data_IF_292918426224
#
_entry.id   IF_292918426224
#
_cell.length_a   1.000
_cell.length_b   1.000
_cell.length_c   1.000
_cell.angle_alpha   90.00
_cell.angle_beta   90.00
_cell.angle_gamma   90.00
#
_symmetry.space_group_name_H-M   'P 1'
#
loop_
_entity.id
_entity.type
_entity.pdbx_description
1 polymer ?
#
# COMPACT_ATOMS: atom_id res chain seq x y z
N UNK A 1 -57.29 -21.77 18.52
CA UNK A 1 -56.03 -21.37 19.10
C UNK A 1 -56.54 -21.15 20.52
N UNK A 2 -57.17 -22.18 21.21
CA UNK A 2 -57.68 -21.83 22.60
C UNK A 2 -57.83 -23.25 23.32
N UNK A 3 -57.59 -24.03 22.23
CA UNK A 3 -57.36 -25.90 22.72
C UNK A 3 -56.08 -26.28 22.79
N UNK A 4 -54.95 -25.80 22.15
CA UNK A 4 -53.12 -25.82 22.45
C UNK A 4 -52.73 -25.41 23.92
N UNK A 5 -53.56 -24.28 24.38
CA UNK A 5 -53.11 -23.76 25.64
C UNK A 5 -54.05 -24.88 26.92
N UNK A 6 -55.02 -25.27 26.47
CA UNK A 6 -55.91 -26.21 28.10
C UNK A 6 -54.82 -27.27 27.96
N UNK A 7 -54.46 -27.95 26.85
CA UNK A 7 -53.48 -29.23 26.63
C UNK A 7 -52.12 -29.06 27.88
N UNK A 8 -51.81 -27.38 27.55
CA UNK A 8 -50.12 -27.63 28.11
C UNK A 8 -50.35 -26.88 29.61
N UNK A 9 -51.74 -26.32 30.07
CA UNK A 9 -51.91 -26.51 31.64
C UNK A 9 -52.47 -27.91 31.99
N UNK A 10 -53.19 -28.61 31.58
CA UNK A 10 -53.84 -29.77 31.80
C UNK A 10 -52.34 -30.77 32.32
N UNK A 11 -51.71 -30.53 31.48
CA UNK A 11 -50.18 -31.75 32.16
C UNK A 11 -49.54 -30.87 33.12
N UNK A 12 -49.51 -29.52 33.38
CA UNK A 12 -48.95 -28.73 34.25
C UNK A 12 -49.93 -29.22 35.66
N UNK A 13 -50.72 -29.14 35.86
CA UNK A 13 -51.94 -29.37 36.53
C UNK A 13 -51.95 -31.00 36.92
N UNK A 14 -51.97 -32.05 36.26
CA UNK A 14 -51.15 -33.40 36.32
C UNK A 14 -50.12 -33.76 37.08
N UNK A 15 -48.92 -32.63 37.26
CA UNK A 15 -47.89 -32.79 37.54
C UNK A 15 -47.61 -32.65 39.74
N UNK A 16 -48.70 -32.39 39.52
CA UNK A 16 -48.85 -31.50 40.86
C UNK A 16 -49.88 -32.18 42.22
N UNK A 17 -50.58 -33.54 41.64
CA UNK A 17 -51.43 -34.31 42.47
C UNK A 17 -51.01 -35.69 42.28
N UNK A 18 -49.58 -35.92 42.59
CA UNK A 18 -49.14 -37.21 43.08
C UNK A 18 -48.17 -36.67 43.46
N UNK A 19 -48.29 -36.62 44.83
CA UNK A 19 -47.53 -37.16 46.22
C UNK A 19 -46.49 -37.95 46.19
N UNK A 20 -45.85 -38.09 45.42
CA UNK A 20 -44.40 -39.16 45.67
C UNK A 20 -43.85 -37.76 46.19
N UNK A 21 -42.95 -38.06 47.15
CA UNK A 21 -41.67 -37.36 47.88
C UNK A 21 -41.18 -36.87 46.76
N UNK A 22 -40.71 -35.78 46.56
CA UNK A 22 -39.38 -35.07 46.41
C UNK A 22 -38.15 -35.44 46.10
N UNK A 23 -37.82 -36.65 45.57
CA UNK A 23 -36.46 -37.51 45.65
C UNK A 23 -35.35 -36.21 46.70
N UNK A 24 -35.52 -35.91 47.99
CA UNK A 24 -34.35 -35.24 47.90
C UNK A 24 -33.47 -36.30 47.18
N UNK A 25 -32.66 -35.38 46.81
CA UNK A 25 -31.03 -35.59 46.12
C UNK A 25 -30.75 -36.05 46.89
N UNK A 26 -30.32 -37.59 47.38
CA UNK A 26 -29.18 -38.40 48.07
C UNK A 26 -28.47 -38.31 47.07
N UNK A 27 -27.43 -37.11 47.63
CA UNK A 27 -26.07 -36.87 47.06
C UNK A 27 -25.46 -35.67 47.24
N UNK A 28 -24.13 -35.47 47.76
CA UNK A 28 -23.22 -33.79 48.07
C UNK A 28 -23.86 -33.07 46.74
N UNK A 29 -24.97 -32.05 47.78
CA UNK A 29 -25.08 -30.37 46.43
C UNK A 29 -24.03 -29.99 45.57
N UNK A 30 -22.85 -30.28 47.00
CA UNK A 30 -21.38 -29.83 46.37
C UNK A 30 -20.55 -30.38 45.02
N UNK A 31 -20.76 -31.43 45.46
CA UNK A 31 -20.54 -31.98 43.60
C UNK A 31 -21.29 -32.00 42.63
N UNK A 32 -22.48 -31.82 42.44
CA UNK A 32 -23.42 -31.05 41.43
C UNK A 32 -23.25 -29.70 40.78
N UNK A 33 -22.78 -29.39 41.97
CA UNK A 33 -22.32 -27.89 42.04
C UNK A 33 -21.01 -27.62 40.87
N UNK A 34 -20.02 -28.47 41.54
CA UNK A 34 -18.54 -28.32 40.98
C UNK A 34 -18.63 -29.38 39.16
N UNK A 35 -19.59 -30.33 38.96
CA UNK A 35 -19.76 -31.17 38.14
C UNK A 35 -20.32 -30.21 36.75
N UNK A 36 -21.33 -29.13 37.01
CA UNK A 36 -21.94 -28.42 36.79
C UNK A 36 -20.74 -27.20 36.31
N UNK A 37 -20.04 -26.50 37.25
CA UNK A 37 -18.97 -25.20 36.79
C UNK A 37 -18.24 -25.86 36.01
N UNK A 38 -17.71 -26.89 35.99
CA UNK A 38 -16.84 -27.32 34.89
C UNK A 38 -17.48 -28.07 33.90
N UNK A 39 -18.58 -28.18 33.86
CA UNK A 39 -19.28 -28.26 32.29
C UNK A 39 -19.38 -26.69 31.34
N UNK A 40 -19.70 -26.00 32.46
CA UNK A 40 -19.63 -24.33 31.85
C UNK A 40 -18.15 -24.52 31.05
N UNK A 41 -16.99 -24.19 32.07
CA UNK A 41 -15.48 -24.24 31.57
C UNK A 41 -15.10 -24.70 30.75
N UNK A 42 -15.94 -26.00 30.83
CA UNK A 42 -15.63 -26.81 29.25
C UNK A 42 -15.96 -26.22 28.08
N UNK A 43 -17.31 -25.95 28.12
CA UNK A 43 -18.06 -25.16 27.00
C UNK A 43 -17.95 -23.58 26.52
N UNK A 44 -16.99 -23.01 27.43
CA UNK A 44 -16.35 -21.86 27.32
C UNK A 44 -15.37 -21.75 27.04
N UNK A 45 -14.50 -23.02 26.97
CA UNK A 45 -13.41 -23.14 26.08
C UNK A 45 -13.72 -23.98 24.71
N UNK A 46 -14.35 -24.24 24.60
CA UNK A 46 -15.02 -25.10 23.49
C UNK A 46 -15.35 -23.94 22.08
N UNK A 47 -16.21 -22.68 22.79
CA UNK A 47 -16.51 -21.35 22.38
C UNK A 47 -15.49 -20.83 21.89
N UNK A 48 -14.21 -20.37 22.62
CA UNK A 48 -13.15 -19.77 22.45
C UNK A 48 -12.29 -20.43 21.49
N UNK A 49 -12.34 -21.37 21.02
CA UNK A 49 -11.71 -22.61 20.18
C UNK A 49 -12.52 -22.27 18.70
N UNK A 50 -13.87 -22.66 18.57
CA UNK A 50 -14.83 -21.98 17.93
C UNK A 50 -14.42 -20.85 17.03
N UNK A 51 -14.47 -19.70 18.10
CA UNK A 51 -14.07 -18.49 17.45
C UNK A 51 -13.10 -17.98 17.45
N UNK A 52 -11.75 -18.51 17.64
CA UNK A 52 -10.42 -18.32 16.87
C UNK A 52 -10.34 -18.94 16.09
N UNK A 53 -11.28 -20.02 15.42
CA UNK A 53 -11.03 -21.13 14.28
C UNK A 53 -12.21 -19.90 13.40
N UNK A 54 -13.34 -19.43 13.70
CA UNK A 54 -14.11 -18.55 13.18
C UNK A 54 -13.22 -17.07 12.48
N UNK A 55 -12.44 -16.45 13.44
CA UNK A 55 -11.92 -15.29 12.68
C UNK A 55 -10.73 -15.32 11.68
N UNK A 56 -10.52 -17.05 11.65
CA UNK A 56 -9.46 -17.26 10.51
C UNK A 56 -10.22 -17.49 9.30
N UNK A 57 -11.53 -17.85 9.63
CA UNK A 57 -12.26 -17.92 7.78
C UNK A 57 -13.09 -16.70 7.97
N UNK A 58 -12.84 -16.10 7.06
CA UNK A 58 -14.08 -14.81 6.73
C UNK A 58 -15.57 -15.60 6.72
N UNK A 59 -16.21 -14.85 7.33
CA UNK A 59 -17.70 -15.78 7.63
C UNK A 59 -18.66 -15.26 6.42
N UNK A 60 -18.41 -13.97 5.62
CA UNK A 60 -19.15 -13.70 4.63
C UNK A 60 -19.68 -12.35 5.16
N UNK A 61 -19.99 -12.37 6.47
CA UNK A 61 -20.36 -11.52 7.37
C UNK A 61 -19.17 -10.64 8.03
N UNK A 62 -19.74 -9.26 8.18
CA UNK A 62 -18.40 -8.17 8.47
C UNK A 62 -18.97 -7.60 9.76
N UNK A 63 -18.49 -7.86 10.94
CA UNK A 63 -18.73 -7.31 11.91
C UNK A 63 -18.55 -5.60 11.99
N UNK A 64 -19.27 -4.79 12.47
CA UNK A 64 -19.00 -3.05 12.40
C UNK A 64 -18.18 -2.78 13.01
N UNK A 65 -17.20 -3.55 13.88
CA UNK A 65 -15.51 -3.11 13.83
C UNK A 65 -14.89 -2.92 13.01
N UNK A 66 -14.91 -4.29 12.61
CA UNK A 66 -14.23 -5.29 11.15
C UNK A 66 -14.25 -3.51 10.11
N UNK A 67 -15.47 -3.30 10.13
CA UNK A 67 -15.71 -2.69 9.19
C UNK A 67 -15.23 -1.22 9.35
N UNK A 68 -15.26 -0.75 10.23
CA UNK A 68 -14.22 0.68 10.56
C UNK A 68 -12.78 0.45 10.52
N UNK A 69 -12.65 -0.76 10.67
CA UNK A 69 -10.80 -1.33 10.66
C UNK A 69 -10.85 -1.41 9.03
N UNK A 70 -11.33 -1.77 8.30
CA UNK A 70 -11.22 -1.95 6.82
C UNK A 70 -11.15 -0.50 6.39
N UNK A 71 -12.79 0.00 6.74
CA UNK A 71 -13.26 1.93 6.07
C UNK A 71 -12.02 2.83 7.09
N UNK A 72 -11.26 2.79 7.87
CA UNK A 72 -10.50 3.66 8.49
C UNK A 72 -9.45 3.72 6.97
N UNK A 73 -9.14 5.50 6.66
CA UNK A 73 -8.64 5.87 5.79
C UNK A 73 -7.13 5.48 5.97
N UNK A 74 -6.95 4.25 4.99
CA UNK A 74 -5.32 3.85 4.87
C UNK A 74 -4.50 4.83 4.66
N UNK A 75 -3.22 5.10 4.75
CA UNK A 75 -2.34 6.15 4.67
C UNK A 75 -1.87 5.65 3.00
N UNK A 76 -2.47 6.84 2.31
CA UNK A 76 -2.31 6.26 0.59
C UNK A 76 -0.60 6.03 0.73
N UNK A 77 0.51 6.20 1.27
CA UNK A 77 1.92 6.40 1.17
C UNK A 77 2.28 4.54 1.79
N UNK A 78 1.38 4.19 2.24
CA UNK A 78 1.46 2.45 2.61
C UNK A 78 1.09 1.26 1.82
N UNK A 79 0.36 1.63 0.94
CA UNK A 79 -0.59 1.21 -0.14
C UNK A 79 0.27 0.40 -1.03
N UNK A 80 0.72 -0.88 -1.07
CA UNK A 80 1.15 -1.35 -1.95
C UNK A 80 -0.04 -1.43 -3.04
N UNK A 81 0.34 -0.66 -4.32
CA UNK A 81 -0.53 -0.96 -5.90
C UNK A 81 0.32 -2.08 -6.56
N UNK A 82 -0.64 -2.91 -6.42
CA UNK A 82 0.42 -4.33 -7.73
C UNK A 82 0.20 -3.42 -8.89
N UNK A 83 1.24 -3.68 -9.64
CA UNK A 83 1.54 -3.41 -11.04
C UNK A 83 0.54 -4.28 -11.39
N UNK A 84 0.16 -3.21 -12.48
CA UNK A 84 -0.99 -4.00 -13.42
C UNK A 84 -0.69 -4.91 -14.15
N UNK A 85 -1.09 -6.04 -14.05
CA UNK A 85 -0.77 -7.79 -14.75
C UNK A 85 -1.60 -7.75 -16.15
N UNK A 86 -0.78 -7.59 -17.18
CA UNK A 86 -1.89 -7.89 -18.36
C UNK A 86 -2.36 -9.01 -18.65
N UNK A 87 -3.79 -9.23 -18.60
CA UNK A 87 -4.42 -10.14 -18.65
C UNK A 87 -4.06 -11.34 -19.59
N UNK A 88 -3.66 -12.13 -19.42
CA UNK A 88 -3.08 -13.70 -20.17
C UNK A 88 -4.37 -14.22 -20.42
N UNK A 89 -5.34 -13.87 -21.75
CA UNK A 89 -6.12 -14.62 -22.50
C UNK A 89 -5.77 -16.12 -22.26
N UNK A 90 -6.49 -17.35 -21.77
CA UNK A 90 -6.30 -18.36 -21.77
C UNK A 90 -5.99 -19.26 -22.69
N UNK A 91 -6.24 -18.72 -23.70
CA UNK A 91 -5.83 -19.57 -25.12
C UNK A 91 -4.37 -19.01 -25.81
N UNK A 92 -3.82 -18.10 -25.43
CA UNK A 92 -2.59 -17.32 -25.80
C UNK A 92 -1.31 -18.37 -25.11
N UNK A 93 -0.57 -19.18 -25.83
CA UNK A 93 1.12 -19.49 -25.27
C UNK A 93 1.82 -18.50 -25.06
N UNK A 94 1.93 -17.31 -25.91
CA UNK A 94 2.55 -16.14 -25.31
C UNK A 94 2.14 -14.87 -25.65
N UNK A 95 2.13 -13.86 -24.65
CA UNK A 95 1.62 -12.67 -24.70
C UNK A 95 2.58 -11.44 -24.73
N UNK A 96 3.04 -10.94 -25.92
CA UNK A 96 4.25 -9.62 -25.69
C UNK A 96 4.15 -8.99 -25.03
N UNK A 97 5.52 -9.23 -24.19
CA UNK A 97 4.99 -7.83 -23.08
C UNK A 97 5.92 -7.24 -23.37
N UNK A 98 5.32 -5.67 -23.35
CA UNK A 98 6.06 -4.64 -23.79
C UNK A 98 7.47 -4.13 -22.81
N UNK A 99 8.91 -4.33 -23.90
CA UNK A 99 10.24 -3.86 -23.32
C UNK A 99 9.93 -2.56 -23.26
N UNK A 100 10.49 -1.82 -21.79
CA UNK A 100 10.97 -0.46 -22.02
C UNK A 100 12.47 -0.20 -21.75
N UNK A 101 12.63 1.07 -22.35
CA UNK A 101 14.06 1.78 -21.96
C UNK A 101 13.96 3.04 -21.32
N UNK A 102 14.84 3.50 -20.88
CA UNK A 102 15.02 4.75 -20.01
C UNK A 102 15.37 5.82 -20.96
N UNK A 103 14.69 7.10 -21.85
CA UNK A 103 15.26 8.15 -22.78
C UNK A 103 15.33 9.28 -21.99
N UNK A 104 15.95 10.42 -22.34
CA UNK A 104 16.48 11.42 -21.96
C UNK A 104 15.04 12.38 -22.36
N UNK A 105 14.30 12.61 -21.37
CA UNK A 105 13.12 13.63 -21.77
C UNK A 105 12.85 14.36 -22.86
N UNK A 106 14.03 15.36 -22.38
CA UNK A 106 14.32 16.47 -23.19
C UNK A 106 15.35 16.52 -24.10
N UNK A 107 15.32 15.64 -24.83
CA UNK A 107 15.63 14.93 -26.91
C UNK A 107 14.96 14.64 -27.81
N UNK A 108 15.24 15.59 -28.79
CA UNK A 108 16.11 17.33 -28.52
C UNK A 108 15.55 18.59 -28.05
N UNK A 109 16.72 18.97 -27.56
CA UNK A 109 16.16 20.33 -25.98
C UNK A 109 14.85 21.36 -27.02
N UNK A 110 13.94 21.15 -25.76
CA UNK A 110 12.79 22.23 -26.18
C UNK A 110 11.38 21.24 -26.91
N UNK A 111 11.65 19.82 -27.23
CA UNK A 111 10.50 19.42 -27.95
C UNK A 111 9.80 18.42 -27.04
N UNK A 112 9.78 19.03 -25.53
CA UNK A 112 8.38 18.02 -24.80
C UNK A 112 7.18 18.72 -25.47
N UNK A 113 6.15 18.76 -25.29
CA UNK A 113 4.72 18.72 -25.48
C UNK A 113 3.79 18.07 -24.78
N UNK A 114 3.07 18.59 -23.75
CA UNK A 114 1.86 17.54 -23.87
C UNK A 114 0.70 17.27 -25.08
N UNK A 115 0.26 15.77 -25.43
CA UNK A 115 -0.61 15.69 -26.59
C UNK A 115 -1.80 15.29 -25.73
N UNK A 116 -3.09 15.92 -25.91
CA UNK A 116 -4.11 15.37 -25.40
C UNK A 116 -4.79 14.54 -26.24
N UNK A 117 -4.93 13.06 -25.75
CA UNK A 117 -6.09 11.87 -26.27
C UNK A 117 -7.31 12.32 -26.61
N UNK A 118 -7.81 11.44 -27.73
CA UNK A 118 -9.16 11.66 -28.20
C UNK A 118 -10.31 11.34 -27.10
N UNK A 119 -9.87 10.52 -26.34
CA UNK A 119 -10.42 10.43 -25.28
C UNK A 119 -10.71 11.44 -23.60
N UNK A 120 -9.50 12.49 -23.85
CA UNK A 120 -9.54 13.73 -22.95
C UNK A 120 -11.06 14.14 -22.53
N UNK A 121 -11.59 14.70 -23.80
CA UNK A 121 -12.74 15.14 -23.64
C UNK A 121 -13.95 14.08 -22.80
N UNK A 122 -14.24 13.10 -22.72
CA UNK A 122 -15.04 12.22 -22.26
C UNK A 122 -14.46 12.09 -20.68
N UNK A 123 -13.16 11.48 -20.63
CA UNK A 123 -12.80 11.37 -19.32
C UNK A 123 -12.64 12.93 -18.52
N UNK A 124 -12.93 13.89 -19.21
CA UNK A 124 -12.30 15.11 -18.27
C UNK A 124 -11.05 15.35 -17.82
N UNK A 125 -10.26 14.27 -17.99
CA UNK A 125 -9.23 14.25 -17.15
C UNK A 125 -8.03 13.44 -17.74
N UNK A 126 -6.97 13.98 -17.76
CA UNK A 126 -5.81 13.00 -18.40
C UNK A 126 -4.58 13.67 -17.87
N UNK A 127 -3.60 12.50 -17.42
CA UNK A 127 -2.37 12.92 -17.23
C UNK A 127 -1.15 12.59 -18.16
N UNK A 128 -0.53 13.41 -18.07
CA UNK A 128 0.66 13.16 -19.71
C UNK A 128 1.83 12.69 -18.63
N UNK A 129 2.51 12.39 -19.83
CA UNK A 129 3.54 11.76 -19.41
C UNK A 129 4.81 12.51 -18.64
N UNK A 130 5.05 12.01 -17.26
CA UNK A 130 5.86 13.11 -16.57
C UNK A 130 7.40 13.01 -16.72
N UNK A 131 8.15 13.35 -15.67
CA UNK A 131 9.45 13.67 -16.44
C UNK A 131 10.40 12.96 -15.05
N UNK A 132 11.15 12.24 -14.98
CA UNK A 132 11.77 12.17 -14.00
C UNK A 132 12.83 12.89 -13.80
N UNK A 133 13.54 13.25 -12.09
CA UNK A 133 14.73 14.05 -11.77
C UNK A 133 16.03 12.82 -12.09
N UNK A 134 16.84 13.83 -12.26
CA UNK A 134 18.04 12.68 -12.72
C UNK A 134 18.97 11.79 -11.29
N UNK A 135 18.61 12.00 -10.18
CA UNK A 135 19.05 10.91 -9.37
C UNK A 135 17.89 10.13 -9.47
N UNK A 136 16.58 9.81 -9.85
CA UNK A 136 15.55 9.05 -10.07
C UNK A 136 15.14 9.38 -8.35
N UNK A 137 14.75 9.60 -7.64
CA UNK A 137 14.53 10.21 -6.44
C UNK A 137 12.94 10.54 -6.93
N UNK A 138 12.79 11.37 -7.65
CA UNK A 138 11.15 11.69 -7.98
C UNK A 138 11.17 11.84 -9.43
N UNK A 139 9.61 11.36 -9.55
CA UNK A 139 8.88 11.55 -11.13
C UNK A 139 8.20 13.03 -10.52
N UNK A 140 7.50 13.65 -11.93
CA UNK A 140 6.86 14.96 -12.21
C UNK A 140 6.30 14.58 -13.01
N UNK A 141 4.27 15.06 -12.60
CA UNK A 141 3.88 14.36 -14.14
C UNK A 141 2.66 16.18 -14.01
N UNK A 142 2.15 16.21 -15.34
CA UNK A 142 1.19 17.39 -15.27
C UNK A 142 -0.02 16.78 -15.73
N UNK A 143 -1.24 17.14 -14.33
CA UNK A 143 -2.24 16.22 -14.83
C UNK A 143 -3.42 17.50 -15.48
N UNK A 144 -3.87 17.49 -16.86
CA UNK A 144 -4.83 18.38 -17.23
C UNK A 144 -6.77 17.80 -17.22
N UNK A 145 -7.31 19.36 -16.71
CA UNK A 145 -8.62 19.00 -16.56
C UNK A 145 -9.27 19.55 -17.25
N UNK A 146 -10.47 18.94 -18.02
CA UNK A 146 -11.35 19.69 -18.76
C UNK A 146 -13.02 20.38 -18.23
N UNK A 147 -13.08 21.66 -18.78
CA UNK A 147 -14.10 22.34 -17.78
C UNK A 147 -15.23 22.02 -18.75
N UNK A 148 -16.09 21.30 -18.99
CA UNK A 148 -17.06 21.41 -20.07
C UNK A 148 -18.02 22.60 -20.18
N UNK A 149 -18.19 23.17 -18.74
CA UNK A 149 -18.97 24.27 -18.72
C UNK A 149 -18.60 25.45 -19.76
N UNK A 150 -17.19 25.66 -19.41
CA UNK A 150 -16.68 27.29 -20.37
C UNK A 150 -15.69 26.63 -21.36
N UNK A 151 -15.58 25.17 -21.50
CA UNK A 151 -15.43 24.71 -22.95
C UNK A 151 -13.62 24.75 -22.29
N UNK A 152 -13.22 25.13 -20.94
CA UNK A 152 -11.50 25.32 -21.27
C UNK A 152 -11.15 24.62 -20.18
N UNK A 153 -9.61 24.40 -20.40
CA UNK A 153 -8.99 23.55 -19.29
C UNK A 153 -7.80 24.14 -18.98
N UNK A 154 -7.57 23.50 -17.83
CA UNK A 154 -6.89 23.76 -16.26
C UNK A 154 -5.96 22.76 -16.29
N UNK A 155 -4.91 22.80 -15.79
CA UNK A 155 -3.22 22.07 -15.44
C UNK A 155 -2.76 22.23 -14.18
N UNK A 156 -2.67 21.18 -13.35
CA UNK A 156 -1.94 21.05 -12.33
C UNK A 156 -0.87 20.09 -12.25
N UNK A 157 0.20 20.57 -11.65
CA UNK A 157 1.47 19.55 -11.76
C UNK A 157 1.93 19.00 -10.22
N UNK A 158 1.87 17.26 -9.92
CA UNK A 158 2.20 17.03 -9.18
C UNK A 158 3.94 15.98 -9.46
N UNK A 159 4.22 15.79 -7.73
CA UNK A 159 5.22 14.84 -7.31
C UNK A 159 5.23 13.74 -7.16
N UNK A 160 5.45 12.76 -7.34
CA UNK A 160 5.40 11.15 -6.91
C UNK A 160 7.11 11.21 -6.44
N UNK A 161 6.87 10.46 -5.04
CA UNK A 161 8.38 9.87 -4.56
C UNK A 161 8.52 8.83 -4.67
N UNK A 162 9.71 8.39 -5.15
CA UNK A 162 9.87 7.38 -6.24
C UNK A 162 10.86 6.41 -5.05
N UNK A 163 10.60 4.89 -4.54
CA UNK A 163 11.15 4.12 -3.67
C UNK A 163 12.41 4.18 -4.20
N UNK A 164 13.19 3.75 -3.09
CA UNK A 164 15.18 3.64 -3.23
C UNK A 164 15.13 2.32 -3.63
N UNK A 165 14.54 1.11 -2.98
CA UNK A 165 14.77 -0.34 -2.97
C UNK A 165 14.64 -1.12 -4.35
N UNK A 166 14.37 -0.32 -5.25
CA UNK A 166 14.32 -0.59 -6.65
C UNK A 166 14.99 -0.35 -7.59
N UNK A 167 15.15 -0.94 -8.54
CA UNK A 167 16.14 -0.91 -9.90
C UNK A 167 15.36 0.34 -10.66
N UNK A 168 15.94 1.67 -11.02
CA UNK A 168 15.63 2.72 -11.85
C UNK A 168 14.41 2.43 -12.73
N UNK A 169 14.44 1.46 -13.55
CA UNK A 169 13.69 1.06 -13.94
C UNK A 169 11.85 0.56 -13.30
N UNK A 170 11.98 0.03 -13.01
CA UNK A 170 11.04 -0.72 -11.81
C UNK A 170 10.44 0.07 -10.84
N UNK A 171 11.60 1.59 -10.56
CA UNK A 171 11.17 2.42 -9.59
C UNK A 171 10.04 3.44 -10.44
N UNK A 172 10.25 3.71 -11.70
CA UNK A 172 9.33 4.53 -12.81
C UNK A 172 8.21 3.51 -13.02
N UNK A 173 8.20 2.14 -13.57
CA UNK A 173 7.30 1.40 -13.44
C UNK A 173 6.04 1.24 -12.27
N UNK A 174 6.69 0.94 -11.40
CA UNK A 174 5.71 1.46 -10.08
C UNK A 174 4.87 2.70 -9.90
N UNK A 175 5.36 3.56 -10.27
CA UNK A 175 5.05 5.12 -9.69
C UNK A 175 3.48 5.17 -10.14
N UNK A 176 3.30 5.14 -8.92
CA UNK A 176 1.35 5.89 -9.07
C UNK A 176 1.08 6.65 -8.58
N UNK A 177 -0.37 7.09 -9.21
CA UNK A 177 -1.14 8.55 -8.57
C UNK A 177 -1.45 8.32 -7.27
N UNK A 178 -1.44 7.75 -6.98
CA UNK A 178 -2.28 7.38 -5.48
C UNK A 178 -0.83 8.16 -4.00
N UNK A 179 0.32 7.74 -4.90
CA UNK A 179 1.47 7.84 -3.94
C UNK A 179 2.07 9.78 -4.06
N UNK A 180 1.19 10.36 -5.07
CA UNK A 180 1.48 11.90 -5.69
C UNK A 180 1.24 12.81 -3.95
N UNK A 181 2.28 13.43 -4.48
CA UNK A 181 1.89 14.81 -3.06
C UNK A 181 0.35 15.41 -3.26
N UNK A 182 -0.35 15.42 -2.38
CA UNK A 182 -1.82 15.79 -2.13
C UNK A 182 -1.76 17.38 -2.56
N UNK A 183 -0.94 18.00 -2.72
CA UNK A 183 -0.47 19.44 -3.49
C UNK A 183 -0.02 19.44 -4.52
N UNK A 184 -0.41 20.33 -5.22
CA UNK A 184 0.38 20.49 -6.50
C UNK A 184 1.95 21.56 -6.76
N UNK A 185 2.60 21.27 -7.04
CA UNK A 185 3.94 22.05 -7.35
C UNK A 185 3.13 23.43 -8.36
N UNK A 186 2.62 23.24 -9.37
CA UNK A 186 2.67 24.46 -10.14
C UNK A 186 0.64 23.80 -10.79
N UNK A 187 -0.27 25.24 -10.71
CA UNK A 187 -1.38 25.28 -11.09
C UNK A 187 -1.31 25.71 -11.90
N UNK A 188 -1.83 25.96 -12.88
CA UNK A 188 -2.94 26.93 -13.61
C UNK A 188 -3.80 27.92 -13.36
N UNK A 189 -4.17 29.30 -13.66
CA UNK A 189 -5.64 29.75 -12.98
C UNK A 189 -6.77 28.67 -13.62
N UNK A 190 -7.79 28.53 -12.86
CA UNK A 190 -8.73 27.91 -13.10
C UNK A 190 -10.42 28.84 -13.03
N UNK A 191 -10.48 29.92 -13.23
CA UNK A 191 -11.00 31.36 -13.20
C UNK A 191 -11.93 30.43 -14.86
N UNK A 192 -13.26 30.84 -14.76
CA UNK A 192 -14.20 30.15 -15.43
C UNK A 192 -14.16 31.95 -16.44
N UNK A 193 -13.74 32.94 -16.98
CA UNK A 193 -14.54 34.11 -17.16
C UNK A 193 -14.26 34.04 -18.90
N UNK A 194 -13.41 33.46 -19.47
CA UNK A 194 -12.76 33.10 -20.95
C UNK A 194 -13.24 31.91 -21.33
N UNK A 195 -14.08 31.73 -22.07
CA UNK A 195 -14.95 30.52 -22.87
C UNK A 195 -13.48 30.14 -24.14
N UNK A 196 -13.56 28.80 -23.86
CA UNK A 196 -12.57 27.80 -25.04
C UNK A 196 -10.85 28.61 -24.55
N UNK A 197 -10.79 28.69 -23.35
CA UNK A 197 -9.32 29.02 -23.30
C UNK A 197 -8.15 27.74 -22.84
N UNK A 198 -7.19 27.69 -23.33
CA UNK A 198 -6.40 26.42 -22.98
C UNK A 198 -5.45 27.05 -22.26
N UNK A 199 -5.08 26.14 -20.92
CA UNK A 199 -4.14 26.23 -19.84
C UNK A 199 -3.69 25.12 -19.48
N UNK A 200 -1.92 24.71 -20.04
CA UNK A 200 -1.39 23.36 -19.88
C UNK A 200 -0.07 24.13 -19.55
N UNK A 201 0.98 23.21 -18.19
CA UNK A 201 2.00 23.52 -18.07
C UNK A 201 2.67 21.93 -18.59
N UNK A 202 3.68 22.19 -18.93
CA UNK A 202 4.50 20.97 -19.54
C UNK A 202 6.00 21.40 -18.93
N UNK A 203 6.23 20.16 -17.51
CA UNK A 203 7.80 19.93 -17.34
C UNK A 203 8.68 20.00 -19.05
N UNK A 204 10.06 20.85 -18.65
CA UNK A 204 10.91 20.52 -20.24
C UNK A 204 12.30 20.29 -19.20
N UNK A 205 12.81 20.29 -18.32
CA UNK A 205 13.71 19.46 -18.12
C UNK A 205 14.52 19.80 -16.60
N UNK A 206 14.90 19.24 -15.57
CA UNK A 206 15.63 19.41 -14.15
C UNK A 206 16.95 20.19 -14.54
N UNK A 207 17.38 21.03 -13.62
CA UNK A 207 18.63 21.01 -13.54
C UNK A 207 19.68 20.21 -13.14
N UNK A 208 20.87 20.31 -13.39
CA UNK A 208 21.84 19.23 -13.09
C UNK A 208 22.15 18.39 -11.97
N UNK A 209 21.44 19.23 -10.77
CA UNK A 209 21.35 18.28 -9.53
C UNK A 209 20.46 18.21 -9.51
N UNK A 210 19.14 18.54 -9.92
CA UNK A 210 17.78 17.83 -9.65
C UNK A 210 16.83 19.05 -8.82
N UNK A 211 17.65 19.99 -8.73
CA UNK A 211 17.10 20.64 -7.65
C UNK A 211 16.36 21.68 -7.77
N UNK A 212 16.07 22.10 -9.17
CA UNK A 212 14.85 23.17 -10.13
C UNK A 212 14.48 22.50 -11.38
N UNK A 213 12.92 22.70 -11.35
CA UNK A 213 12.16 22.13 -12.49
C UNK A 213 11.99 22.97 -13.38
N UNK A 214 12.48 23.15 -14.53
CA UNK A 214 11.75 24.13 -15.79
C UNK A 214 10.64 24.08 -15.93
N UNK A 215 9.37 24.37 -16.22
CA UNK A 215 8.12 23.99 -16.71
C UNK A 215 7.88 25.21 -17.69
N UNK A 216 6.83 25.08 -18.88
CA UNK A 216 6.08 26.10 -19.39
C UNK A 216 4.93 26.50 -19.87
N UNK A 217 4.48 27.16 -19.15
CA UNK A 217 2.67 27.61 -19.09
C UNK A 217 2.48 28.01 -20.48
N UNK A 218 1.96 27.37 -21.10
CA UNK A 218 0.93 27.87 -22.03
C UNK A 218 -0.66 28.23 -22.12
N UNK A 219 -0.57 29.50 -22.60
CA UNK A 219 -2.21 29.88 -22.36
C UNK A 219 -2.25 30.64 -23.66
N UNK A 220 -3.75 29.98 -24.11
CA UNK A 220 -4.77 30.34 -25.28
C UNK A 220 -5.95 30.03 -25.71
N UNK A 221 -6.37 30.35 -27.07
CA UNK A 221 -8.17 30.16 -26.99
C UNK A 221 -7.83 29.22 -28.17
N UNK A 222 -9.00 28.40 -27.97
CA UNK A 222 -8.78 26.85 -29.02
C UNK A 222 -8.73 27.39 -30.55
N UNK A 223 -9.67 28.50 -30.51
CA UNK A 223 -9.93 29.32 -31.95
C UNK A 223 -9.00 30.36 -32.30
N UNK A 224 -8.23 30.95 -31.27
CA UNK A 224 -7.48 32.05 -31.69
C UNK A 224 -5.93 31.87 -31.78
N UNK A 225 -4.97 30.62 -31.25
CA UNK A 225 -4.54 30.20 -30.83
C UNK A 225 -3.79 30.16 -29.50
N UNK A 226 -2.27 30.14 -29.56
CA UNK A 226 -1.52 30.42 -28.39
C UNK A 226 -1.16 31.86 -28.21
N UNK A 227 -1.59 32.75 -26.99
CA UNK A 227 -1.43 33.78 -26.58
C UNK A 227 -0.11 33.83 -26.26
N UNK A 228 0.10 33.08 -25.24
CA UNK A 228 1.78 33.21 -24.23
C UNK A 228 2.08 32.20 -24.08
N UNK A 229 2.95 31.98 -24.07
CA UNK A 229 4.37 30.80 -23.34
C UNK A 229 4.84 31.66 -22.44
N UNK A 230 4.76 31.01 -21.15
CA UNK A 230 5.65 31.74 -20.05
C UNK A 230 6.18 30.94 -19.48
N UNK A 231 8.06 30.51 -19.26
CA UNK A 231 8.65 29.65 -19.08
C UNK A 231 8.29 30.08 -16.98
N UNK A 232 8.53 28.98 -16.37
CA UNK A 232 8.36 28.83 -15.30
C UNK A 232 9.80 27.85 -14.64
N UNK A 233 10.00 28.31 -13.18
CA UNK A 233 11.35 27.47 -12.88
C UNK A 233 10.74 27.47 -11.18
N UNK A 234 10.74 25.78 -11.16
CA UNK A 234 10.55 25.63 -9.42
C UNK A 234 11.64 25.53 -8.84
N UNK A 235 11.45 25.93 -7.62
CA UNK A 235 13.04 25.25 -6.86
C UNK A 235 12.37 24.40 -5.78
N UNK A 236 12.61 23.30 -5.92
CA UNK A 236 12.35 21.86 -4.35
C UNK A 236 13.23 22.33 -3.35
N UNK A 237 14.25 23.30 -3.46
CA UNK A 237 15.26 23.65 -1.39
C UNK A 237 14.24 24.80 -0.99
N UNK A 238 13.36 25.40 -1.97
CA UNK A 238 12.69 26.60 -1.44
C UNK A 238 11.26 26.61 -1.41
N UNK A 239 10.43 25.47 -2.09
CA UNK A 239 9.33 25.54 -2.41
C UNK A 239 8.68 26.12 -3.70
N UNK A 240 9.10 27.29 -3.98
CA UNK A 240 8.96 28.68 -4.27
C UNK A 240 8.98 28.79 -6.11
N UNK A 241 8.09 28.84 -6.74
CA UNK A 241 7.81 29.19 -8.27
C UNK A 241 8.54 30.58 -8.47
N UNK A 242 9.06 30.71 -9.83
CA UNK A 242 9.70 31.54 -10.26
C UNK A 242 8.94 31.35 -12.02
N UNK A 243 7.96 32.72 -12.05
CA UNK A 243 7.67 32.85 -13.32
C UNK A 243 8.49 34.08 -14.37
N UNK A 244 9.19 33.67 -14.72
CA UNK A 244 10.44 34.53 -15.90
C UNK A 244 10.03 34.99 -17.16
N UNK A 245 8.88 36.34 -16.67
CA UNK A 245 8.01 37.28 -17.31
C UNK A 245 8.68 38.10 -18.05
N UNK A 246 10.41 38.16 -16.99
CA UNK A 246 11.23 39.75 -17.47
C UNK A 246 11.83 39.23 -18.88
N UNK A 247 11.85 37.56 -19.11
CA UNK A 247 12.70 37.71 -20.55
C UNK A 247 11.83 38.44 -21.64
N UNK A 248 10.47 38.47 -21.43
CA UNK A 248 9.35 38.91 -22.86
C UNK A 248 9.66 40.33 -22.75
N UNK A 249 9.60 41.16 -21.43
CA UNK A 249 9.74 42.33 -21.42
C UNK A 249 11.20 43.35 -22.06
N UNK A 250 12.56 42.43 -22.35
CA UNK A 250 13.27 42.06 -22.46
C UNK A 250 13.84 41.79 -23.80
N UNK A 251 13.03 41.06 -24.67
CA UNK A 251 12.54 40.89 -25.92
C UNK A 251 12.03 42.14 -26.79
N UNK A 252 11.12 42.27 -25.94
CA UNK A 252 10.24 43.50 -26.59
C UNK A 252 11.21 44.98 -26.11
N UNK A 253 11.65 45.55 -25.32
CA UNK A 253 12.52 46.34 -25.14
C UNK A 253 13.55 46.57 -26.24
N UNK A 254 14.34 45.46 -26.25
CA UNK A 254 15.51 45.22 -27.26
C UNK A 254 15.13 45.48 -28.95
N UNK A 255 14.05 44.48 -29.32
CA UNK A 255 13.55 44.83 -30.57
C UNK A 255 12.75 46.45 -30.95
N UNK A 256 12.15 46.82 -29.96
CA UNK A 256 12.02 48.69 -30.15
C UNK A 256 12.65 49.01 -30.23
N UNK A 257 13.86 49.21 -29.59
CA UNK A 257 14.94 50.60 -29.22
C UNK A 257 15.96 49.81 -30.27
N UNK A 258 16.48 48.78 -30.31
CA UNK A 258 17.76 48.47 -31.31
C UNK A 258 17.03 48.33 -33.30
N UNK A 259 15.61 47.74 -33.47
CA UNK A 259 15.07 47.46 -34.44
C UNK A 259 14.05 48.02 -34.96
N UNK A 260 13.44 49.25 -34.26
CA UNK A 260 12.12 50.10 -34.48
C UNK A 260 10.80 49.25 -34.11
N UNK A 261 11.04 47.91 -33.98
CA UNK A 261 9.90 46.92 -34.16
C UNK A 261 8.96 46.98 -32.93
N UNK A 262 7.81 47.33 -32.88
CA UNK A 262 7.23 47.43 -32.03
C UNK A 262 6.64 45.20 -31.63
N UNK A 263 6.96 44.52 -30.79
CA UNK A 263 6.43 43.69 -30.59
C UNK A 263 4.86 43.27 -29.98
N UNK A 264 4.75 44.44 -29.35
CA UNK A 264 3.44 44.60 -28.73
C UNK A 264 2.30 44.08 -30.06
N UNK A 265 2.37 45.01 -31.27
CA UNK A 265 1.60 44.52 -32.77
C UNK A 265 1.57 43.56 -33.25
N UNK A 266 2.62 42.66 -32.83
CA UNK A 266 3.07 41.65 -33.55
C UNK A 266 2.57 40.28 -32.89
N UNK A 267 2.06 38.99 -33.20
CA UNK A 267 2.24 37.60 -32.81
C UNK A 267 3.18 37.10 -32.64
N UNK A 268 3.94 37.24 -31.41
CA UNK A 268 4.99 36.37 -31.25
C UNK A 268 5.12 35.31 -30.10
N UNK A 269 6.13 34.69 -29.93
CA UNK A 269 6.10 33.56 -28.92
C UNK A 269 7.71 33.22 -27.80
N UNK A 270 7.51 33.03 -27.09
CA UNK A 270 8.65 32.64 -26.51
C UNK A 270 8.68 30.95 -25.95
N UNK A 271 9.91 30.12 -26.54
CA UNK A 271 9.67 28.94 -26.11
C UNK A 271 11.06 28.87 -25.39
N UNK A 272 10.88 27.62 -24.32
CA UNK A 272 11.97 27.27 -23.16
C UNK A 272 12.53 26.09 -23.65
N UNK A 273 13.84 26.02 -24.02
CA UNK A 273 14.55 24.99 -24.32
C UNK A 273 14.87 24.32 -23.63
N UNK A 274 15.78 24.56 -22.14
CA UNK A 274 16.20 23.71 -21.29
C UNK A 274 17.39 24.70 -20.45
N UNK A 275 17.81 24.17 -19.59
CA UNK A 275 18.84 25.09 -18.65
C UNK A 275 20.35 24.92 -19.54
N UNK A 276 20.90 25.94 -19.17
CA UNK A 276 22.61 26.10 -19.61
C UNK A 276 23.41 24.88 -19.11
N UNK A 277 24.04 24.38 -19.92
CA UNK A 277 24.97 23.27 -19.80
C UNK A 277 26.22 23.93 -18.90
N UNK A 278 26.43 24.81 -19.34
CA UNK A 278 27.51 25.37 -18.65
C UNK A 278 26.95 26.44 -16.76
N UNK A 279 26.14 26.66 -16.54
CA UNK A 279 25.47 27.19 -16.20
C UNK A 279 24.54 27.08 -15.47
N UNK A 280 23.71 26.32 -14.97
CA UNK A 280 22.21 25.56 -14.61
C UNK A 280 21.66 26.99 -13.79
N UNK A 281 22.02 28.14 -13.70
CA UNK A 281 21.16 29.03 -13.32
C UNK A 281 20.40 29.83 -14.17
N UNK A 282 20.77 29.58 -15.26
CA UNK A 282 20.68 30.29 -16.58
C UNK A 282 19.29 28.98 -17.38
N UNK A 283 18.28 29.77 -17.89
CA UNK A 283 17.16 29.13 -17.98
C UNK A 283 17.52 29.58 -20.04
N UNK A 284 17.59 29.10 -21.00
CA UNK A 284 18.25 29.40 -22.81
C UNK A 284 16.47 29.16 -23.06
N UNK A 285 16.06 30.29 -23.65
CA UNK A 285 14.97 30.23 -24.49
C UNK A 285 14.71 31.00 -25.58
N UNK A 286 14.39 30.51 -26.92
CA UNK A 286 14.07 31.05 -28.38
C UNK A 286 12.61 31.92 -28.39
N UNK A 287 13.25 32.93 -29.03
CA UNK A 287 11.56 33.67 -29.36
C UNK A 287 11.69 34.26 -31.12
N UNK A 288 10.08 33.76 -31.39
CA UNK A 288 9.42 33.23 -32.39
C UNK A 288 8.71 34.20 -33.10
N UNK A 289 8.74 35.26 -33.96
CA UNK A 289 7.36 36.21 -34.45
C UNK A 289 6.71 34.86 -35.73
N UNK A 290 5.18 34.65 -35.44
CA UNK A 290 4.78 34.20 -36.45
C UNK A 290 3.96 35.30 -37.90
N UNK A 291 4.24 34.98 -38.83
CA UNK A 291 4.14 36.06 -40.05
C UNK A 291 2.76 34.94 -40.80
N UNK A 292 2.53 34.03 -40.68
CA UNK A 292 1.38 32.96 -41.56
C UNK A 292 2.24 31.84 -42.06
N UNK A 293 3.92 31.85 -42.17
CA UNK A 293 4.60 31.38 -43.16
C UNK A 293 5.57 30.83 -42.11
N UNK A 294 6.71 30.43 -42.75
CA UNK A 294 8.12 29.78 -41.81
C UNK A 294 8.13 31.19 -40.41
N UNK A 295 8.19 30.50 -39.52
CA UNK A 295 8.21 31.88 -38.20
C UNK A 295 9.74 32.46 -38.30
N UNK A 296 9.51 33.41 -38.07
CA UNK A 296 11.30 33.98 -38.19
C UNK A 296 11.86 34.43 -36.28
N UNK A 297 12.88 34.08 -36.43
CA UNK A 297 13.47 33.90 -35.36
C UNK A 297 13.91 35.12 -34.53
N UNK A 298 13.50 35.49 -33.62
CA UNK A 298 13.78 36.66 -32.53
C UNK A 298 14.76 36.74 -31.51
N UNK A 299 15.39 35.67 -31.77
CA UNK A 299 16.43 35.45 -31.05
C UNK A 299 16.87 34.25 -29.98
N UNK A 300 17.80 34.26 -29.62
CA UNK A 300 18.31 33.08 -28.31
C UNK A 300 18.19 33.83 -27.36
N UNK A 301 17.83 33.96 -26.16
CA UNK A 301 17.83 34.91 -24.92
C UNK A 301 18.11 33.52 -23.59
N UNK A 302 18.60 34.12 -22.67
CA UNK A 302 19.28 33.11 -21.61
C UNK A 302 18.57 34.62 -20.52
N UNK A 303 17.79 33.80 -19.39
CA UNK A 303 17.21 34.22 -18.50
C UNK A 303 18.02 33.81 -17.19
N UNK A 304 17.93 34.49 -16.09
CA UNK A 304 18.10 33.76 -14.77
C UNK A 304 17.14 32.74 -14.48
N UNK A 305 17.17 31.56 -13.48
CA UNK A 305 16.44 31.07 -13.09
C UNK A 305 15.33 32.14 -12.11
N UNK A 306 15.73 33.10 -11.52
CA UNK A 306 14.77 33.98 -10.56
C UNK A 306 14.10 35.02 -11.56
N UNK A 307 14.22 35.11 -12.83
CA UNK A 307 13.99 36.40 -13.40
C UNK A 307 14.47 37.70 -14.06
N UNK A 308 15.66 37.57 -12.68
CA UNK A 308 16.40 39.09 -12.82
C UNK A 308 17.30 39.81 -13.62
N UNK A 309 17.85 38.77 -14.54
CA UNK A 309 18.76 39.15 -15.48
C UNK A 309 18.45 38.11 -17.03
N UNK A 310 18.38 39.18 -18.24
CA UNK A 310 18.07 38.55 -19.16
C UNK A 310 18.98 39.72 -20.31
N UNK A 311 19.27 38.19 -21.23
CA UNK A 311 20.60 38.39 -21.88
C UNK A 311 20.32 37.75 -23.12
N UNK A 312 20.64 38.44 -24.53
CA UNK A 312 20.22 38.04 -25.86
C UNK A 312 21.53 37.47 -25.90
N UNK A 313 21.64 36.02 -26.47
CA UNK A 313 23.17 34.97 -26.74
C UNK A 313 23.02 35.31 -28.57
N UNK A 314 22.24 35.18 -28.75
CA UNK A 314 22.64 34.90 -30.48
C UNK A 314 21.28 35.39 -31.30
N UNK A 315 21.55 35.26 -32.60
CA UNK A 315 19.85 35.64 -34.03
C UNK A 315 20.15 34.84 -34.40
N UNK A 316 21.09 34.01 -34.52
CA UNK A 316 21.41 32.45 -35.49
C UNK A 316 20.81 31.57 -34.83
N UNK A 317 19.81 30.37 -35.68
CA UNK A 317 19.66 29.21 -35.05
C UNK A 317 21.18 28.14 -34.61
N UNK A 318 21.46 28.54 -34.39
CA UNK A 318 22.95 27.59 -33.96
C UNK A 318 22.99 27.08 -32.67
N UNK A 319 22.84 25.94 -32.51
CA UNK A 319 23.26 25.09 -31.46
C UNK A 319 23.03 25.06 -30.55
N UNK A 320 22.47 25.54 -29.36
CA UNK A 320 23.43 26.60 -28.03
C UNK A 320 23.13 25.05 -27.00
N UNK A 321 24.30 24.79 -26.43
CA UNK A 321 24.77 23.89 -25.07
C UNK A 321 23.56 23.93 -24.25
N UNK A 322 22.58 22.98 -24.51
CA UNK A 322 21.57 22.69 -23.03
C UNK A 322 21.96 21.22 -22.69
N UNK A 323 21.81 21.78 -21.12
CA UNK A 323 21.29 20.02 -20.31
C UNK A 323 20.19 19.50 -20.80
N UNK A 324 20.43 18.08 -20.63
CA UNK A 324 19.21 16.91 -21.16
C UNK A 324 19.48 16.27 -19.75
N UNK A 325 18.82 16.35 -18.61
CA UNK A 325 18.90 16.13 -17.13
C UNK A 325 17.77 14.97 -16.84
N UNK A 326 16.58 14.92 -17.30
CA UNK A 326 15.74 14.51 -16.85
C UNK A 326 14.82 12.87 -17.85
N UNK A 327 14.70 12.30 -17.36
CA UNK A 327 14.64 11.05 -18.01
C UNK A 327 12.84 10.14 -18.04
N UNK A 328 12.63 9.68 -19.04
CA UNK A 328 11.10 9.08 -19.48
C UNK A 328 11.19 7.31 -19.55
N UNK A 329 10.27 7.02 -19.63
CA UNK A 329 10.31 5.75 -19.78
C UNK A 329 9.48 6.10 -21.86
N UNK A 330 10.21 5.10 -22.43
CA UNK A 330 9.49 4.72 -23.84
C UNK A 330 9.63 3.34 -24.00
N UNK A 331 8.62 2.27 -24.86
CA UNK A 331 8.48 1.57 -25.00
C UNK A 331 9.38 1.49 -26.24
N UNK A 332 10.32 0.78 -26.42
CA UNK A 332 11.30 0.07 -26.78
C UNK A 332 10.77 -0.59 -27.86
N UNK A 333 10.01 -2.18 -27.52
CA UNK A 333 9.37 -3.11 -27.91
C UNK A 333 8.78 -4.13 -27.69
N UNK A 334 9.10 -5.53 -27.70
CA UNK A 334 8.90 -6.61 -26.95
C UNK A 334 9.66 -7.59 -26.62
N UNK A 335 9.32 -8.26 -25.55
CA UNK A 335 10.03 -9.00 -25.10
C UNK A 335 10.39 -10.47 -25.60
N UNK A 336 11.51 -10.85 -26.04
CA UNK A 336 11.45 -12.15 -26.71
C UNK A 336 11.09 -13.08 -26.02
N UNK A 337 10.40 -14.11 -26.72
CA UNK A 337 9.30 -15.01 -26.15
C UNK A 337 10.12 -16.15 -25.67
N UNK A 338 11.38 -16.60 -26.00
CA UNK A 338 12.74 -17.45 -25.07
C UNK A 338 12.82 -17.41 -23.81
N UNK A 339 12.66 -16.02 -23.32
CA UNK A 339 12.89 -15.40 -22.15
C UNK A 339 11.75 -15.43 -21.17
N UNK A 340 11.03 -14.97 -21.72
CA UNK A 340 9.74 -15.33 -20.84
C UNK A 340 8.71 -16.43 -20.44
N UNK A 341 8.81 -17.06 -21.69
CA UNK A 341 8.77 -18.95 -20.77
C UNK A 341 9.72 -19.70 -19.38
N UNK A 342 10.65 -19.35 -19.93
CA UNK A 342 11.45 -19.69 -18.59
C UNK A 342 11.12 -19.00 -17.53
N UNK A 343 10.90 -17.55 -17.52
CA UNK A 343 10.48 -16.19 -16.02
C UNK A 343 9.26 -16.90 -15.74
N UNK A 344 8.62 -17.08 -16.99
CA UNK A 344 7.22 -17.65 -16.44
C UNK A 344 7.06 -19.00 -15.63
N UNK A 345 7.95 -19.84 -16.21
CA UNK A 345 7.85 -21.29 -15.25
C UNK A 345 8.57 -21.11 -14.01
N UNK A 346 9.50 -20.38 -14.18
CA UNK A 346 10.02 -20.04 -12.66
C UNK A 346 8.63 -19.01 -11.65
N UNK A 347 8.48 -18.20 -12.22
CA UNK A 347 7.34 -17.23 -11.52
C UNK A 347 6.03 -18.10 -10.97
N UNK A 348 5.25 -19.50 -11.87
CA UNK A 348 4.84 -20.18 -11.32
C UNK A 348 5.20 -20.93 -10.61
N UNK A 349 6.56 -21.65 -10.68
CA UNK A 349 7.29 -22.62 -9.69
C UNK A 349 7.39 -21.54 -8.30
N UNK A 350 7.62 -20.53 -8.58
CA UNK A 350 7.55 -19.51 -6.85
C UNK A 350 6.37 -19.39 -6.13
N UNK A 351 5.40 -19.00 -7.57
CA UNK A 351 4.05 -18.87 -6.93
C UNK A 351 3.46 -20.01 -6.40
N UNK A 352 3.33 -21.48 -7.24
CA UNK A 352 3.11 -22.85 -6.20
C UNK A 352 3.69 -23.23 -5.19
N UNK A 353 5.17 -22.50 -5.07
CA UNK A 353 5.88 -22.71 -4.16
C UNK A 353 5.79 -21.87 -2.42
N UNK A 354 5.16 -20.79 -2.71
CA UNK A 354 4.79 -19.92 -1.87
C UNK A 354 3.04 -20.49 -1.60
N UNK A 355 2.74 -21.02 -2.55
CA UNK A 355 0.96 -21.32 -2.07
C UNK A 355 1.32 -22.90 -1.07
N UNK A 356 2.16 -23.90 -1.57
CA UNK A 356 2.44 -24.89 -0.78
C UNK A 356 2.41 -24.54 0.54
N UNK A 357 3.98 -23.78 0.76
CA UNK A 357 4.58 -22.97 1.85
C UNK A 357 3.15 -22.59 2.60
N UNK A 358 2.55 -21.44 2.45
CA UNK A 358 1.09 -20.70 3.12
C UNK A 358 -0.01 -22.00 3.68
N UNK A 359 0.01 -22.90 2.55
CA UNK A 359 -1.11 -23.73 2.84
C UNK A 359 -0.36 -24.70 3.98
N UNK A 360 0.96 -25.39 3.82
CA UNK A 360 1.50 -25.81 5.17
C UNK A 360 1.87 -25.18 6.61
N UNK A 361 1.72 -24.19 6.04
CA UNK A 361 1.66 -22.66 7.70
C UNK A 361 0.21 -22.59 7.91
N UNK A 362 -0.60 -22.65 7.21
CA UNK A 362 -2.25 -22.47 7.89
C UNK A 362 -2.40 -23.76 8.67
N UNK A 363 -2.09 -25.07 7.82
CA UNK A 363 -1.88 -26.32 8.57
C UNK A 363 -1.35 -26.71 9.83
N UNK A 364 -0.52 -26.28 10.11
CA UNK A 364 0.69 -26.09 10.64
C UNK A 364 0.15 -25.12 12.41
N UNK A 365 -0.67 -23.85 11.85
CA UNK A 365 -1.46 -23.09 13.18
C UNK A 365 -2.68 -23.98 13.65
N UNK A 366 -3.23 -24.57 12.36
CA UNK A 366 -4.89 -24.89 12.68
C UNK A 366 -4.31 -26.19 13.80
N UNK A 367 -3.40 -26.99 13.56
CA UNK A 367 -3.03 -28.34 13.85
C UNK A 367 -2.63 -27.66 15.66
N UNK A 368 -1.74 -26.83 15.71
CA UNK A 368 -1.33 -26.03 16.78
C UNK A 368 -2.47 -25.63 17.87
N UNK A 369 -3.54 -25.00 17.04
CA UNK A 369 -4.59 -24.32 17.77
C UNK A 369 -5.70 -25.62 18.40
N UNK A 370 -5.50 -26.66 17.91
CA UNK A 370 -6.60 -27.86 17.84
C UNK A 370 -5.46 -28.34 19.10
N UNK A 371 -4.26 -28.89 19.38
CA UNK A 371 -3.38 -29.24 20.21
C UNK A 371 -3.44 -28.55 21.56
N UNK A 372 -3.84 -27.32 21.40
CA UNK A 372 -3.72 -26.34 22.65
C UNK A 372 -4.94 -26.58 23.25
N UNK A 373 -6.48 -26.16 22.42
CA UNK A 373 -7.41 -26.61 22.86
C UNK A 373 -7.41 -27.93 23.78
N UNK A 374 -7.21 -29.12 23.28
CA UNK A 374 -6.68 -30.72 23.81
C UNK A 374 -6.42 -30.53 24.89
N UNK A 375 -5.11 -30.31 24.61
CA UNK A 375 -4.24 -29.60 26.19
C UNK A 375 -4.98 -29.27 26.93
N UNK A 376 -5.85 -27.99 27.10
CA UNK A 376 -6.41 -27.27 28.45
C UNK A 376 -7.45 -27.61 28.63
N UNK A 377 -8.12 -28.69 27.83
CA UNK A 377 -9.56 -29.57 28.47
C UNK A 377 -8.95 -31.06 29.25
N UNK A 378 -7.41 -31.78 28.64
CA UNK A 378 -6.99 -32.74 29.51
C UNK A 378 -6.42 -31.85 30.66
N UNK A 379 -6.32 -30.58 30.73
CA UNK A 379 -5.60 -29.84 31.91
C UNK A 379 -6.88 -29.71 33.31
N UNK A 380 -7.84 -28.99 32.78
CA UNK A 380 -8.75 -29.10 33.79
C UNK A 380 -9.77 -30.74 33.47
N UNK A 381 -9.99 -31.37 33.05
CA UNK A 381 -10.37 -32.49 33.37
C UNK A 381 -9.34 -33.38 34.51
N UNK A 382 -8.17 -33.23 34.80
CA UNK A 382 -6.84 -33.60 35.39
C UNK A 382 -7.53 -32.65 37.48
N UNK A 383 -7.69 -31.61 36.48
CA UNK A 383 -7.76 -30.35 38.06
C UNK A 383 -9.30 -30.78 38.49
N UNK A 384 -10.28 -31.13 37.50
CA UNK A 384 -11.23 -31.47 38.59
C UNK A 384 -11.71 -32.95 38.93
N UNK A 385 -10.88 -33.69 38.49
CA UNK A 385 -10.77 -35.03 39.08
C UNK A 385 -9.92 -34.83 40.29
N UNK A 386 -8.59 -34.62 40.43
CA UNK A 386 -8.19 -34.08 41.84
C UNK A 386 -8.84 -33.10 42.93
N UNK A 387 -9.94 -32.40 42.50
CA UNK A 387 -10.98 -31.66 43.35
C UNK A 387 -12.02 -33.61 43.61
N UNK A 388 -12.22 -33.98 42.82
CA UNK A 388 -13.38 -34.47 43.09
C UNK A 388 -12.63 -35.67 44.07
N UNK A 389 -11.67 -36.23 43.97
CA UNK A 389 -10.64 -36.94 44.89
C UNK A 389 -10.59 -36.42 46.30
N UNK A 390 -10.74 -35.22 46.45
CA UNK A 390 -9.77 -34.45 47.57
C UNK A 390 -11.10 -34.00 48.46
N UNK A 391 -12.61 -33.73 47.25
CA UNK A 391 -13.59 -33.80 48.23
C UNK A 391 -13.90 -35.18 48.97
N UNK A 392 -13.97 -36.22 48.21
CA UNK A 392 -14.11 -37.50 48.32
C UNK A 392 -13.48 -37.93 49.72
N UNK A 393 -12.23 -37.59 49.83
CA UNK A 393 -11.41 -37.87 50.95
C UNK A 393 -11.70 -37.04 52.18
N UNK A 394 -12.05 -35.32 52.06
CA UNK A 394 -12.33 -34.43 53.25
C UNK A 394 -14.08 -35.07 53.76
N UNK A 395 -14.82 -36.28 52.81
CA UNK A 395 -15.47 -36.31 53.14
C UNK A 395 -15.79 -37.82 54.53
N UNK A 396 -14.84 -38.65 53.77
CA UNK A 396 -14.30 -39.38 54.91
C UNK A 396 -13.97 -39.88 56.12
N UNK A 397 -13.23 -38.26 55.87
CA UNK A 397 -12.82 -38.09 57.25
C UNK A 397 -13.31 -37.47 58.20
N UNK A 398 -14.69 -36.49 57.66
CA UNK A 398 -15.21 -35.75 58.14
C UNK A 398 -16.37 -36.52 58.77
N UNK A 399 -16.67 -37.79 58.14
CA UNK A 399 -17.82 -38.81 58.65
C UNK A 399 -17.19 -39.44 60.03
N UNK A 400 -15.82 -39.27 60.58
CA UNK A 400 -15.74 -40.20 60.86
C UNK A 400 -14.90 -39.99 62.78
N UNK A 401 -14.97 -38.59 63.15
CA UNK A 401 -14.27 -38.26 64.04
C UNK A 401 -14.46 -36.85 64.35
N UNK A 402 -14.67 -36.56 65.77
CA UNK A 402 -14.93 -34.86 66.54
C UNK A 402 -14.03 -33.90 65.70
N UNK A 403 -14.37 -32.72 65.94
CA UNK A 403 -13.77 -31.27 65.26
C UNK A 403 -11.93 -31.23 64.90
N UNK A 404 -11.37 -31.49 65.65
CA UNK A 404 -9.67 -31.07 65.45
C UNK A 404 -8.92 -32.46 64.99
N UNK A 405 -9.77 -33.58 65.65
CA UNK A 405 -8.74 -34.45 64.69
C UNK A 405 -8.72 -35.07 63.39
N UNK A 406 -10.14 -34.57 62.52
CA UNK A 406 -9.98 -34.68 61.32
C UNK A 406 -9.14 -34.05 60.56
N UNK A 407 -9.12 -32.73 60.71
CA UNK A 407 -8.18 -31.82 60.33
C UNK A 407 -6.27 -32.26 60.14
N UNK A 408 -5.87 -32.90 61.48
CA UNK A 408 -4.90 -33.91 61.53
C UNK A 408 -4.52 -34.57 60.23
N UNK A 409 -5.65 -35.53 60.93
CA UNK A 409 -5.73 -36.57 59.63
C UNK A 409 -5.66 -36.62 58.41
N UNK A 410 -6.56 -35.63 57.70
CA UNK A 410 -6.06 -34.92 56.52
C UNK A 410 -4.93 -34.64 55.87
N UNK A 411 -4.26 -33.24 56.89
CA UNK A 411 -3.19 -33.05 56.72
C UNK A 411 -1.70 -33.90 56.37
N UNK A 412 -1.91 -35.14 57.54
CA UNK A 412 -1.30 -36.09 56.98
C UNK A 412 -1.28 -36.87 56.00
N UNK A 413 -2.31 -37.31 55.49
CA UNK A 413 -2.60 -38.11 54.15
C UNK A 413 -2.63 -37.46 52.95
N UNK A 414 -2.07 -36.05 53.18
CA UNK A 414 -2.25 -35.07 52.38
C UNK A 414 -0.51 -34.95 51.81
N UNK A 415 0.56 -35.13 52.74
CA UNK A 415 1.39 -35.14 52.88
C UNK A 415 2.47 -36.25 52.47
N UNK A 416 1.40 -37.35 52.60
CA UNK A 416 2.04 -38.90 52.28
C UNK A 416 1.77 -38.98 50.69
N UNK A 417 0.50 -38.21 50.62
CA UNK A 417 0.16 -38.13 49.01
C UNK A 417 1.24 -37.38 47.91
N UNK A 418 1.68 -36.52 48.65
CA UNK A 418 2.59 -35.53 48.13
C UNK A 418 4.34 -36.43 47.99
N UNK A 419 4.75 -36.96 49.49
CA UNK A 419 5.67 -37.38 49.23
C UNK A 419 5.65 -38.44 48.28
N UNK A 420 5.31 -39.31 48.20
CA UNK A 420 4.42 -40.04 47.21
C UNK A 420 4.83 -39.90 45.75
N UNK A 421 3.80 -38.78 45.04
CA UNK A 421 3.89 -37.84 44.43
C UNK A 421 5.38 -37.29 43.49
N UNK A 422 5.80 -37.13 44.59
CA UNK A 422 7.25 -36.43 44.57
C UNK A 422 8.80 -37.51 44.25
N UNK A 423 8.28 -38.89 44.71
CA UNK A 423 8.72 -39.75 44.54
C UNK A 423 8.52 -41.03 43.07
N UNK A 424 7.40 -40.48 42.63
CA UNK A 424 6.99 -41.08 41.44
C UNK A 424 7.45 -39.90 40.20
N UNK A 425 7.30 -38.85 40.86
CA UNK A 425 8.08 -37.82 39.86
C UNK A 425 9.18 -38.03 39.35
N UNK A 426 10.12 -37.71 40.58
CA UNK A 426 11.45 -38.25 40.59
C UNK A 426 12.09 -39.65 39.52
N UNK A 427 11.49 -40.59 40.00
CA UNK A 427 11.37 -41.90 38.88
C UNK A 427 10.87 -41.49 37.74
N UNK A 428 10.18 -40.52 37.04
CA UNK A 428 9.29 -40.73 35.90
C UNK A 428 10.53 -39.74 35.38
N UNK A 429 11.40 -39.21 35.84
CA UNK A 429 12.36 -37.83 35.43
C UNK A 429 13.88 -38.84 35.47
N UNK A 430 13.53 -39.92 36.16
CA UNK A 430 14.39 -40.97 35.90
C UNK A 430 14.66 -41.98 34.81
N UNK A 431 13.59 -42.23 34.48
CA UNK A 431 13.48 -43.10 33.33
C UNK A 431 13.34 -42.18 31.71
N UNK A 432 12.93 -40.93 32.02
CA UNK A 432 12.77 -39.95 30.56
C UNK A 432 14.42 -39.59 30.56
N UNK A 433 15.51 -39.27 31.42
CA UNK A 433 16.78 -38.68 31.72
C UNK A 433 17.63 -40.30 30.82
N UNK A 434 16.75 -41.39 31.09
CA UNK A 434 17.61 -42.97 31.03
C UNK A 434 17.27 -43.05 29.22
N UNK A 435 15.95 -42.56 28.92
CA UNK A 435 15.41 -42.59 27.39
C UNK A 435 15.87 -41.80 26.80
N UNK A 436 16.31 -40.60 26.95
CA UNK A 436 17.07 -39.47 26.11
C UNK A 436 18.97 -39.65 26.19
N UNK A 437 19.24 -40.21 27.04
CA UNK A 437 20.38 -40.96 26.79
C UNK A 437 20.70 -42.23 26.42
N UNK A 438 19.68 -43.19 25.97
CA UNK A 438 19.49 -43.99 24.99
C UNK A 438 19.10 -43.57 23.61
N UNK A 439 18.40 -42.50 23.46
CA UNK A 439 18.17 -42.05 22.32
C UNK A 439 19.71 -41.19 21.84
N UNK A 440 20.28 -40.34 22.58
CA UNK A 440 21.85 -40.39 22.00
C UNK A 440 22.54 -40.94 21.79
N UNK A 441 22.67 -41.77 22.20
CA UNK A 441 23.76 -43.74 22.05
C UNK A 441 22.98 -43.90 20.65
N UNK A 442 21.89 -44.15 20.03
CA UNK A 442 21.20 -44.25 18.63
C UNK A 442 21.57 -43.02 18.12
N UNK A 443 21.75 -41.92 18.03
CA UNK A 443 21.82 -41.39 17.14
C UNK A 443 23.20 -40.71 16.77
N UNK A 444 24.47 -41.04 17.86
CA UNK A 444 25.89 -41.52 18.36
C UNK A 444 25.88 -42.65 17.36
N UNK A 445 25.04 -43.54 17.22
CA UNK A 445 25.72 -44.66 16.18
C UNK A 445 25.34 -44.80 14.70
N UNK A 446 24.16 -44.04 14.96
CA UNK A 446 23.54 -43.52 13.59
C UNK A 446 25.14 -42.96 12.36
N UNK A 447 25.34 -41.64 13.36
CA UNK A 447 26.20 -40.47 13.12
C UNK A 447 27.46 -41.24 12.97
N UNK A 448 27.55 -42.12 13.24
CA UNK A 448 29.21 -43.28 13.21
C UNK A 448 29.31 -43.85 12.02
N UNK A 449 27.68 -44.57 10.71
CA UNK A 449 27.61 -44.79 10.06
C UNK A 449 27.64 -44.88 9.02
N UNK A 450 27.38 -43.34 8.95
CA UNK A 450 27.33 -42.30 7.52
C UNK A 450 28.99 -41.70 7.94
#
# INVERSE_FOLDING_TARGET
MIYALIGIAAAFCACIQWGDEIPMPHGDVNKKEAKYEFKVAKQEEKEKYQRKKLEKTPSGYMTVEEYNILSAPKDRMTMEVEIPKHVTPADMVYVPQPSYKIVRYNNPPGSPEIRLSKTFYQKRQQNAQGIVAPDFTKLVYPSVYYYPNSGSTACDVFVINLEEAKSNMDKILTANVVHRFSEPILSTDKTNDNYFTFRTITPVDFSVDGSKLLAKEKIGNTKDGIWKTTPIVYDFTTGVSYNLIEVRDAIIYYWKENKNLDLDDKRWDVYPIGFDEKNPDWVIVNAYAYTGDTPINLGIWTVSYKGEQSRLVTFKNSEVQVSMNGYKLVQEGVVSPMITEKEEKQLKRIEKEQAKIKKQETKAEDKALEDAYKAKIKEMEAEFKEMQDDYNLRQRINGSTSGNDSVQKYNEIKAKQEEARQKALEKQKAKELKELERQRLKEERQNKNN
#
